data_IF_410134039973
#
_entry.id   IF_410134039973
#
_cell.length_a   1.000
_cell.length_b   1.000
_cell.length_c   1.000
_cell.angle_alpha   90.00
_cell.angle_beta   90.00
_cell.angle_gamma   90.00
#
_symmetry.space_group_name_H-M   'P 1'
#
loop_
_entity.id
_entity.type
_entity.pdbx_description
1 polymer ?
#
# COMPACT_ATOMS: atom_id res chain seq x y z
N UNK A 1 22.63 15.40 15.32
CA UNK A 1 21.06 15.27 15.29
C UNK A 1 21.07 13.95 15.74
N UNK A 2 20.76 12.84 17.19
CA UNK A 2 20.72 11.79 17.28
C UNK A 2 19.56 11.42 16.57
N UNK A 3 19.43 10.32 15.43
CA UNK A 3 18.15 9.41 15.49
C UNK A 3 17.91 8.52 16.52
N UNK A 4 16.46 9.18 17.45
CA UNK A 4 16.25 8.17 17.73
C UNK A 4 15.62 7.09 17.40
N UNK A 5 16.25 5.52 17.68
CA UNK A 5 15.85 4.37 17.03
C UNK A 5 14.96 3.70 18.44
N UNK A 6 13.52 3.66 18.03
CA UNK A 6 12.73 3.16 19.14
C UNK A 6 12.02 1.42 18.63
N UNK A 7 12.46 0.76 19.26
CA UNK A 7 12.28 -0.75 18.98
C UNK A 7 11.57 -1.49 20.30
N UNK A 8 10.73 -2.78 19.49
CA UNK A 8 9.48 -3.37 20.26
C UNK A 8 10.49 -4.79 20.75
N UNK A 9 10.45 -4.55 22.51
CA UNK A 9 10.35 -6.24 22.61
C UNK A 9 9.49 -6.94 23.15
N UNK A 10 8.75 -7.70 23.24
CA UNK A 10 8.23 -8.52 23.83
C UNK A 10 8.50 -9.60 24.80
N UNK A 11 8.90 -9.16 26.01
CA UNK A 11 9.00 -10.15 27.31
C UNK A 11 7.66 -11.05 27.70
N UNK A 12 8.51 -11.79 28.70
CA UNK A 12 7.23 -13.02 29.30
C UNK A 12 6.29 -12.12 29.98
N UNK A 13 6.20 -10.66 30.64
CA UNK A 13 5.03 -10.46 31.28
C UNK A 13 4.83 -8.73 30.99
N UNK A 14 4.56 -8.71 30.13
CA UNK A 14 4.22 -7.43 29.42
C UNK A 14 4.66 -7.28 28.34
N UNK A 15 4.18 -5.82 27.25
CA UNK A 15 4.50 -5.64 26.17
C UNK A 15 5.22 -4.19 26.76
N UNK A 16 6.82 -4.03 26.94
CA UNK A 16 7.27 -3.24 26.88
C UNK A 16 7.46 -2.69 25.71
N UNK A 17 6.84 -1.52 25.32
CA UNK A 17 7.71 -0.15 24.24
C UNK A 17 8.40 0.56 23.98
N UNK A 18 9.76 -0.14 24.52
CA UNK A 18 10.95 0.30 24.84
C UNK A 18 11.75 0.55 23.36
N UNK A 19 12.03 1.31 22.68
CA UNK A 19 12.33 1.53 21.54
C UNK A 19 11.87 0.73 20.15
N UNK A 20 11.49 1.22 19.84
CA UNK A 20 10.86 1.12 18.24
C UNK A 20 11.97 1.69 17.27
N UNK A 21 13.17 0.76 16.91
CA UNK A 21 13.79 0.76 15.76
C UNK A 21 13.30 0.70 14.46
N UNK A 22 12.67 1.28 13.82
CA UNK A 22 12.63 1.75 12.61
C UNK A 22 13.30 3.16 11.83
N UNK A 23 14.14 2.71 11.16
CA UNK A 23 15.35 3.80 10.83
C UNK A 23 14.28 4.73 9.54
N UNK A 24 14.25 5.60 9.86
CA UNK A 24 12.89 6.29 8.75
C UNK A 24 13.64 5.90 7.23
N UNK A 25 14.97 5.96 6.81
CA UNK A 25 15.51 5.58 5.98
C UNK A 25 15.17 4.08 5.09
N UNK A 26 14.90 2.92 6.83
CA UNK A 26 14.01 1.85 5.85
C UNK A 26 12.91 1.82 5.42
N UNK A 27 12.16 2.77 5.74
CA UNK A 27 10.78 2.96 5.29
C UNK A 27 10.90 4.07 3.74
N UNK A 28 12.05 4.82 3.68
CA UNK A 28 12.09 5.55 2.74
C UNK A 28 12.74 5.24 1.67
N UNK A 29 13.61 4.13 1.46
CA UNK A 29 14.80 3.74 0.87
C UNK A 29 14.37 2.47 -0.29
N UNK A 30 13.14 2.16 -0.16
CA UNK A 30 12.70 0.84 -1.00
C UNK A 30 11.70 2.14 -2.24
N UNK A 31 12.10 3.23 -1.91
CA UNK A 31 11.57 3.93 -3.04
C UNK A 31 12.00 4.75 -4.44
N UNK A 32 13.31 4.24 -4.33
CA UNK A 32 14.23 5.01 -5.15
C UNK A 32 13.22 5.34 -6.63
N UNK A 33 13.47 6.29 -6.88
CA UNK A 33 13.16 6.84 -7.93
C UNK A 33 13.65 6.06 -9.51
N UNK A 34 13.08 5.14 -9.77
CA UNK A 34 14.09 4.44 -10.57
C UNK A 34 13.96 5.01 -12.13
N UNK A 35 14.42 5.45 -12.96
CA UNK A 35 14.43 6.33 -14.14
C UNK A 35 13.10 5.18 -14.92
N UNK A 36 12.24 5.49 -15.42
CA UNK A 36 11.52 4.70 -16.47
C UNK A 36 12.49 4.50 -17.80
N UNK A 37 12.55 3.68 -18.14
CA UNK A 37 13.28 3.48 -19.16
C UNK A 37 12.70 3.40 -20.63
N UNK A 38 13.25 4.36 -21.80
CA UNK A 38 12.94 4.57 -22.85
C UNK A 38 12.02 3.18 -23.19
N UNK A 39 10.79 3.81 -23.47
CA UNK A 39 9.86 2.46 -23.85
C UNK A 39 8.96 1.94 -23.10
N UNK A 40 9.19 2.00 -21.28
CA UNK A 40 7.99 1.26 -21.10
C UNK A 40 7.17 2.63 -20.65
N UNK A 41 6.00 1.56 -20.37
CA UNK A 41 4.72 2.52 -20.56
C UNK A 41 4.54 2.71 -18.81
N UNK A 42 4.68 4.15 -18.68
CA UNK A 42 4.82 4.94 -17.57
C UNK A 42 3.99 4.66 -16.45
N UNK A 43 2.50 4.39 -17.40
CA UNK A 43 1.63 3.83 -15.99
C UNK A 43 1.38 2.97 -15.60
N UNK A 44 1.49 1.74 -16.29
CA UNK A 44 1.68 0.26 -16.01
C UNK A 44 3.00 0.59 -15.17
N UNK A 45 4.13 0.79 -15.36
CA UNK A 45 5.42 1.14 -14.62
C UNK A 45 5.19 1.96 -13.09
N UNK A 46 4.14 2.71 -12.37
CA UNK A 46 3.66 3.78 -12.22
C UNK A 46 2.33 3.06 -10.73
N UNK A 47 1.70 2.15 -11.57
CA UNK A 47 0.75 1.16 -11.04
C UNK A 47 1.80 0.22 -10.49
N UNK A 48 2.43 -0.78 -10.99
CA UNK A 48 3.26 -1.57 -10.51
C UNK A 48 3.80 -1.39 -8.77
N UNK A 49 4.38 0.47 -8.94
CA UNK A 49 5.24 0.39 -7.81
C UNK A 49 4.53 0.75 -6.83
N UNK A 50 2.91 1.55 -7.34
CA UNK A 50 1.98 1.58 -6.33
C UNK A 50 1.59 0.71 -5.60
N UNK A 51 1.48 -0.56 -6.40
CA UNK A 51 0.73 -1.59 -5.61
C UNK A 51 1.70 -2.25 -4.78
N UNK A 52 2.37 -2.56 -5.28
CA UNK A 52 4.06 -2.87 -4.69
C UNK A 52 3.94 -2.65 -2.99
N UNK A 53 4.17 -0.81 -3.12
CA UNK A 53 4.26 -0.22 -1.84
C UNK A 53 2.97 -0.34 -1.23
N UNK A 54 2.24 -0.27 -1.43
CA UNK A 54 0.74 -0.47 -0.83
C UNK A 54 0.25 -1.80 0.23
N UNK A 55 1.69 -2.80 -0.83
CA UNK A 55 1.29 -4.19 -0.38
C UNK A 55 2.55 -4.57 0.85
N UNK A 56 3.24 -3.42 1.29
CA UNK A 56 4.58 -3.85 1.93
C UNK A 56 4.80 -3.10 2.94
N UNK A 57 4.14 -1.68 2.46
CA UNK A 57 4.58 -0.58 3.51
C UNK A 57 3.07 0.34 3.85
N UNK A 58 3.39 0.99 5.43
CA UNK A 58 2.28 1.35 5.75
C UNK A 58 3.21 3.01 5.33
N UNK A 59 2.01 4.24 5.55
CA UNK A 59 2.56 5.40 5.37
C UNK A 59 3.43 5.37 6.63
N UNK A 60 4.39 6.90 6.49
CA UNK A 60 4.58 7.45 8.34
C UNK A 60 3.50 7.48 9.17
N UNK A 61 2.66 8.36 8.87
CA UNK A 61 0.94 8.90 9.25
C UNK A 61 0.38 7.70 10.00
N UNK A 62 0.16 6.65 9.29
CA UNK A 62 -0.72 5.52 9.55
C UNK A 62 0.44 4.12 10.70
N UNK A 63 1.76 4.54 10.93
CA UNK A 63 2.62 4.05 11.71
C UNK A 63 2.72 5.21 12.99
N UNK A 64 2.25 5.95 12.98
CA UNK A 64 2.38 7.06 13.89
C UNK A 64 1.00 7.08 14.84
N UNK A 65 0.14 6.79 14.21
CA UNK A 65 -1.28 6.40 14.44
C UNK A 65 -1.10 5.30 15.08
N UNK A 66 -0.77 4.25 14.75
CA UNK A 66 -0.77 3.19 15.44
C UNK A 66 0.12 3.22 16.98
N UNK A 67 1.38 3.69 16.92
CA UNK A 67 2.21 4.33 17.85
C UNK A 67 1.44 4.86 18.94
N UNK A 68 0.95 6.20 18.49
CA UNK A 68 -0.31 6.87 19.16
C UNK A 68 -1.46 5.90 19.88
N UNK A 69 -1.89 4.98 19.49
CA UNK A 69 -2.82 4.36 19.73
C UNK A 69 -1.96 3.24 21.51
N UNK A 70 -0.83 2.81 20.93
CA UNK A 70 -0.41 2.26 21.34
C UNK A 70 0.16 2.70 23.48
N UNK A 71 0.55 4.39 22.75
CA UNK A 71 1.02 5.05 24.02
C UNK A 71 -0.49 5.52 25.13
N UNK A 72 -1.34 5.56 24.48
CA UNK A 72 -2.23 6.28 25.02
C UNK A 72 -2.77 5.24 26.36
N UNK A 73 -3.06 6.50 27.06
CA UNK A 73 -3.60 6.10 28.81
C UNK A 73 -4.85 5.02 28.80
N UNK A 74 -5.34 5.35 28.02
CA UNK A 74 -7.04 4.32 28.00
C UNK A 74 -6.31 3.22 27.54
N UNK A 75 -5.42 2.79 26.76
CA UNK A 75 -5.10 1.80 26.13
C UNK A 75 -5.07 0.92 27.30
N UNK A 76 -5.97 -0.54 27.03
CA UNK A 76 -5.59 -2.05 27.66
C UNK A 76 -4.03 -3.03 27.25
N UNK A 77 -3.75 -3.43 27.83
CA UNK A 77 -2.19 -4.32 27.98
C UNK A 77 -3.06 -5.06 26.41
N UNK A 78 -4.41 -5.78 25.62
CA UNK A 78 -4.58 -6.36 24.62
C UNK A 78 -4.23 -5.23 23.16
N UNK A 79 -4.85 -3.91 23.32
CA UNK A 79 -4.44 -2.64 22.49
C UNK A 79 -3.29 -2.72 21.88
N UNK A 80 -2.25 -2.58 23.25
CA UNK A 80 -0.84 -2.74 23.33
C UNK A 80 -0.30 -3.56 22.57
N UNK A 81 -0.45 -4.78 22.64
CA UNK A 81 -0.18 -6.24 22.17
C UNK A 81 -0.68 -6.24 21.06
N UNK A 82 -1.63 -5.43 20.25
CA UNK A 82 -2.59 -5.84 19.36
C UNK A 82 -1.37 -5.02 18.45
N UNK A 83 -0.83 -3.55 18.73
CA UNK A 83 -0.40 -2.59 18.10
C UNK A 83 1.23 -3.11 17.95
N UNK A 84 1.23 -3.77 18.79
CA UNK A 84 3.05 -4.64 18.58
C UNK A 84 3.33 -5.31 17.48
N UNK A 85 1.60 -6.41 17.93
CA UNK A 85 1.86 -7.22 16.55
C UNK A 85 1.85 -6.64 15.08
N UNK A 86 1.10 -5.01 15.11
CA UNK A 86 0.92 -4.61 13.38
C UNK A 86 2.09 -3.91 13.70
N UNK A 87 2.86 -3.28 14.28
CA UNK A 87 4.35 -2.14 13.93
C UNK A 87 5.42 -3.50 13.56
N UNK A 88 5.69 -4.89 14.37
CA UNK A 88 6.10 -5.60 13.70
C UNK A 88 6.64 -6.30 12.60
N UNK A 89 4.79 -7.25 12.42
CA UNK A 89 4.37 -6.87 11.06
C UNK A 89 4.79 -5.86 9.81
N UNK A 90 4.88 -4.67 10.20
CA UNK A 90 4.58 -3.37 9.24
C UNK A 90 6.58 -3.36 9.05
N UNK A 91 7.15 -3.86 9.96
CA UNK A 91 8.82 -4.10 10.19
C UNK A 91 9.66 -5.36 8.83
N UNK A 92 8.63 -6.18 9.34
CA UNK A 92 9.29 -7.57 8.45
C UNK A 92 8.32 -7.67 7.18
N UNK A 93 6.99 -6.90 6.80
CA UNK A 93 6.66 -6.65 5.31
C UNK A 93 7.44 -5.77 4.87
N UNK A 94 8.09 -4.95 5.54
CA UNK A 94 9.31 -3.68 4.84
C UNK A 94 10.44 -4.07 3.89
N UNK A 95 10.88 -5.23 4.16
CA UNK A 95 11.72 -6.14 3.68
C UNK A 95 11.69 -6.76 2.45
N UNK A 96 10.00 -6.94 1.66
CA UNK A 96 9.33 -6.88 0.64
C UNK A 96 9.29 -8.56 0.40
N UNK A 97 9.58 -9.26 1.48
CA UNK A 97 9.14 -10.82 1.10
C UNK A 97 7.79 -11.22 1.56
N UNK A 98 7.30 -10.49 2.71
CA UNK A 98 5.98 -10.76 2.84
C UNK A 98 4.55 -9.40 3.00
N UNK A 99 3.67 -9.71 2.47
CA UNK A 99 2.86 -7.98 2.15
C UNK A 99 2.25 -7.99 4.01
N UNK A 100 1.52 -6.75 4.20
CA UNK A 100 1.38 -6.64 5.25
C UNK A 100 -0.27 -7.19 5.73
N UNK A 101 -0.60 -7.81 4.64
CA UNK A 101 -2.25 -8.65 4.70
C UNK A 101 -1.95 -9.43 3.68
N UNK A 102 -2.51 -11.02 3.91
CA UNK A 102 -2.76 -12.03 2.40
C UNK A 102 -3.62 -11.73 1.90
N UNK A 103 -5.11 -10.60 2.31
CA UNK A 103 -5.93 -10.50 2.42
C UNK A 103 -6.19 -9.55 1.32
N UNK A 104 -5.40 -9.32 -0.22
CA UNK A 104 -5.11 -8.28 -1.40
C UNK A 104 -6.18 -7.79 -1.78
N UNK A 105 -7.61 -8.57 -2.08
CA UNK A 105 -8.32 -8.40 -2.69
C UNK A 105 -8.48 -7.51 -4.24
N UNK A 106 -9.37 -6.27 -4.45
CA UNK A 106 -9.19 -6.54 -6.08
C UNK A 106 -8.47 -4.72 -5.93
N UNK A 107 -8.00 -4.40 -6.82
CA UNK A 107 -7.24 -3.07 -7.57
C UNK A 107 -8.06 -1.96 -7.34
N UNK A 108 -8.03 -1.49 -6.87
CA UNK A 108 -9.47 -0.28 -7.14
C UNK A 108 -7.88 1.23 -7.26
N UNK A 109 -8.46 2.02 -8.38
CA UNK A 109 -7.54 3.00 -8.78
C UNK A 109 -8.19 4.18 -9.43
N UNK A 110 -8.25 5.49 -8.20
CA UNK A 110 -9.00 6.89 -9.38
C UNK A 110 -7.93 7.55 -9.66
N UNK A 111 -7.88 7.92 -10.55
CA UNK A 111 -6.69 8.94 -11.27
C UNK A 111 -7.66 10.13 -11.40
N UNK A 112 -6.58 11.61 -11.57
CA UNK A 112 -6.92 12.63 -12.38
C UNK A 112 -6.24 13.23 -13.47
N UNK A 113 -6.55 13.43 -14.50
CA UNK A 113 -5.66 13.90 -15.14
C UNK A 113 -5.80 15.00 -15.57
N UNK A 114 -4.97 15.66 -16.36
CA UNK A 114 -5.16 17.26 -17.16
C UNK A 114 -5.77 17.23 -18.59
N UNK A 115 -6.93 17.87 -19.31
CA UNK A 115 -7.35 17.58 -20.93
C UNK A 115 -6.06 17.88 -21.12
N UNK A 116 -5.74 17.23 -22.53
CA UNK A 116 -4.65 16.68 -23.64
C UNK A 116 -3.55 15.95 -23.16
N UNK A 117 -3.68 15.30 -21.60
CA UNK A 117 -2.82 13.95 -21.61
C UNK A 117 -3.54 12.51 -22.45
N UNK A 118 -2.67 12.24 -23.54
CA UNK A 118 -2.30 10.99 -24.13
C UNK A 118 -1.65 10.09 -24.04
N UNK A 119 -2.18 8.90 -23.49
CA UNK A 119 -1.31 7.70 -23.34
C UNK A 119 -1.24 7.18 -24.81
N UNK A 120 -0.23 6.29 -24.83
CA UNK A 120 0.18 5.55 -25.85
C UNK A 120 -0.69 4.13 -26.46
N UNK A 121 -1.05 3.55 -25.16
CA UNK A 121 -1.92 2.80 -25.08
C UNK A 121 -3.26 3.02 -23.84
N UNK A 122 -4.01 2.22 -24.20
CA UNK A 122 -5.29 2.48 -23.42
C UNK A 122 -4.94 2.88 -21.80
N UNK A 123 -4.92 3.86 -20.99
CA UNK A 123 -4.95 4.40 -19.94
C UNK A 123 -4.85 3.36 -19.15
N UNK A 124 -6.62 2.81 -18.89
CA UNK A 124 -6.76 1.73 -18.04
C UNK A 124 -6.28 0.29 -18.13
N UNK A 125 -6.08 -0.12 -19.26
CA UNK A 125 -4.85 -1.02 -19.76
C UNK A 125 -3.74 -1.25 -19.14
N UNK A 126 -3.00 -0.69 -18.80
CA UNK A 126 -1.85 0.41 -18.63
C UNK A 126 -1.53 -0.21 -16.84
N UNK A 127 -2.65 0.84 -16.85
CA UNK A 127 -2.96 0.66 -15.42
C UNK A 127 -3.26 -0.48 -14.86
N UNK A 128 -4.08 -1.18 -15.24
CA UNK A 128 -4.37 -2.76 -15.04
C UNK A 128 -3.52 -3.60 -14.92
N UNK A 129 -2.79 -3.73 -15.96
CA UNK A 129 -1.66 -4.35 -16.16
C UNK A 129 -0.48 -4.52 -14.76
N UNK A 130 -0.17 -3.09 -14.67
CA UNK A 130 0.94 -2.52 -13.51
C UNK A 130 0.41 -3.77 -12.43
N UNK A 131 -1.08 -3.04 -12.04
CA UNK A 131 -1.73 -4.25 -10.77
C UNK A 131 -1.42 -5.39 -10.95
N UNK A 132 -1.84 -6.12 -12.24
CA UNK A 132 -1.38 -7.55 -12.59
C UNK A 132 0.08 -8.14 -12.13
N UNK A 133 0.62 -7.95 -13.11
CA UNK A 133 2.05 -7.93 -12.35
C UNK A 133 2.51 -7.98 -11.14
N UNK A 134 2.08 -7.03 -10.47
CA UNK A 134 2.26 -6.91 -8.73
C UNK A 134 2.14 -8.15 -8.44
N UNK A 135 0.61 -8.08 -8.54
CA UNK A 135 -0.16 -9.82 -8.01
C UNK A 135 0.96 -10.89 -8.42
N UNK A 136 1.31 -10.85 -9.48
CA UNK A 136 2.22 -12.01 -9.72
C UNK A 136 3.80 -12.34 -9.71
N UNK A 137 4.28 -11.37 -9.68
CA UNK A 137 5.60 -11.11 -9.01
C UNK A 137 5.89 -11.21 -8.10
N UNK A 138 4.99 -10.50 -7.22
CA UNK A 138 5.20 -10.40 -5.39
C UNK A 138 4.39 -11.60 -5.15
N UNK A 139 3.79 -12.83 -6.20
CA UNK A 139 3.40 -13.77 -5.46
C UNK A 139 2.11 -13.17 -4.40
N UNK A 140 1.09 -11.97 -4.48
CA UNK A 140 0.31 -12.10 -3.21
C UNK A 140 -0.94 -12.94 -3.84
N UNK A 141 -1.55 -13.14 -3.06
CA UNK A 141 -2.55 -13.68 -2.60
C UNK A 141 -3.65 -13.87 -3.76
N UNK A 142 -4.53 -14.27 -4.39
CA UNK A 142 -5.72 -14.62 -5.29
C UNK A 142 -6.92 -14.74 -4.32
N UNK A 143 -7.49 -13.47 -3.69
CA UNK A 143 -8.50 -13.61 -2.84
C UNK A 143 -10.23 -12.98 -3.58
N UNK A 144 -10.04 -12.63 -5.04
CA UNK A 144 -10.81 -12.55 -5.27
C UNK A 144 -11.79 -13.61 -6.31
N UNK A 145 -13.31 -13.51 -5.31
CA UNK A 145 -14.31 -14.45 -5.90
C UNK A 145 -15.09 -13.48 -6.93
N UNK A 146 -15.59 -14.35 -8.04
CA UNK A 146 -16.77 -13.96 -8.59
C UNK A 146 -18.33 -14.42 -9.18
N UNK A 147 -19.00 -13.96 -8.65
CA UNK A 147 -20.14 -14.32 -8.56
C UNK A 147 -20.92 -15.03 -9.62
N UNK A 148 -21.06 -16.18 -10.10
CA UNK A 148 -21.94 -16.67 -11.69
C UNK A 148 -23.37 -16.53 -11.53
N UNK A 149 -23.99 -17.26 -10.13
CA UNK A 149 -25.15 -17.21 -9.70
C UNK A 149 -25.42 -17.19 -8.30
N UNK A 150 -26.05 -17.87 -7.56
CA UNK A 150 -26.77 -17.57 -5.74
C UNK A 150 -25.91 -18.50 -5.92
N UNK A 151 -25.71 -19.68 -6.31
CA UNK A 151 -24.61 -20.85 -5.66
C UNK A 151 -23.50 -20.82 -6.06
N UNK A 152 -23.03 -20.58 -6.79
CA UNK A 152 -21.88 -20.99 -7.59
C UNK A 152 -20.74 -19.71 -7.89
N UNK A 153 -19.55 -19.86 -7.47
CA UNK A 153 -18.73 -18.74 -7.62
C UNK A 153 -17.24 -19.48 -8.55
N UNK A 154 -16.86 -18.10 -8.80
CA UNK A 154 -15.76 -18.31 -10.09
C UNK A 154 -14.36 -17.91 -9.44
N UNK A 155 -13.34 -18.46 -9.37
CA UNK A 155 -12.30 -17.99 -9.03
C UNK A 155 -11.05 -17.47 -10.35
N UNK A 156 -11.22 -16.37 -10.40
CA UNK A 156 -10.28 -15.30 -11.69
C UNK A 156 -8.85 -15.83 -11.48
N UNK A 157 -8.29 -16.40 -10.38
CA UNK A 157 -7.04 -16.73 -9.99
C UNK A 157 -6.04 -15.57 -10.48
N UNK A 158 -6.49 -14.19 -10.29
CA UNK A 158 -5.54 -13.09 -10.72
C UNK A 158 -6.10 -11.89 -10.14
N UNK A 159 -7.10 -11.70 -9.42
CA UNK A 159 -7.56 -10.75 -8.76
C UNK A 159 -7.67 -9.49 -9.76
N UNK A 160 -8.27 -9.82 -10.94
CA UNK A 160 -8.82 -8.76 -11.86
C UNK A 160 -10.33 -9.30 -12.42
N UNK A 161 -10.76 -8.24 -12.76
CA UNK A 161 -10.41 -6.78 -13.59
C UNK A 161 -9.95 -5.91 -12.43
N UNK A 162 -9.58 -4.78 -12.53
CA UNK A 162 -9.11 -3.81 -11.41
C UNK A 162 -10.01 -2.74 -11.71
N UNK A 163 -10.75 -2.40 -10.63
CA UNK A 163 -11.72 -1.26 -10.76
C UNK A 163 -10.70 0.26 -11.21
N UNK A 164 -11.04 0.70 -12.21
CA UNK A 164 -10.51 2.19 -12.58
C UNK A 164 -11.42 3.08 -12.92
N UNK A 165 -11.09 4.09 -12.26
CA UNK A 165 -12.06 5.36 -12.63
C UNK A 165 -11.22 6.55 -12.62
N UNK A 166 -10.97 7.04 -13.92
CA UNK A 166 -10.29 7.87 -14.41
C UNK A 166 -11.08 9.35 -14.17
N UNK A 167 -10.63 10.65 -14.08
CA UNK A 167 -11.06 11.79 -14.24
C UNK A 167 -10.76 12.52 -15.21
N UNK A 168 -10.91 13.53 -16.15
CA UNK A 168 -10.35 14.30 -16.84
C UNK A 168 -10.64 16.06 -16.38
N UNK A 169 -9.73 16.97 -15.84
CA UNK A 169 -9.73 18.56 -15.54
C UNK A 169 -9.76 19.42 -16.45
N UNK A 170 -10.43 19.88 -16.54
CA UNK A 170 -9.58 21.36 -17.51
C UNK A 170 -9.11 22.16 -16.50
N UNK A 171 -8.01 21.99 -16.81
CA UNK A 171 -6.89 23.00 -16.00
C UNK A 171 -7.30 24.43 -15.78
N UNK A 172 -8.63 24.85 -15.82
CA UNK A 172 -8.93 25.84 -15.33
C UNK A 172 -9.86 25.83 -13.68
N UNK A 173 -10.47 24.52 -13.34
CA UNK A 173 -10.77 24.14 -12.76
C UNK A 173 -10.61 22.69 -12.00
N UNK A 174 -9.44 22.75 -11.55
CA UNK A 174 -8.78 21.70 -10.26
C UNK A 174 -9.01 22.04 -9.30
N UNK A 175 -10.09 21.58 -8.84
CA UNK A 175 -10.39 21.12 -7.34
C UNK A 175 -9.44 20.35 -6.55
N UNK A 176 -8.60 21.10 -5.32
CA UNK A 176 -7.74 20.52 -4.49
C UNK A 176 -8.04 19.19 -4.50
N UNK A 177 -7.63 17.92 -4.40
CA UNK A 177 -8.07 16.92 -3.91
C UNK A 177 -8.96 16.88 -2.84
N UNK A 178 -10.05 16.64 -2.54
CA UNK A 178 -10.52 16.27 -1.21
C UNK A 178 -10.03 15.34 -0.12
N UNK A 179 -8.97 14.90 -0.70
CA UNK A 179 -7.77 14.02 0.74
C UNK A 179 -6.63 14.34 0.91
N UNK A 180 -6.01 15.81 0.23
CA UNK A 180 -4.93 16.79 1.14
C UNK A 180 -5.28 17.74 1.80
N UNK A 181 -5.98 17.23 2.89
CA UNK A 181 -6.04 18.99 4.11
C UNK A 181 -5.07 18.12 4.87
N UNK A 182 -3.97 18.76 4.85
CA UNK A 182 -3.11 19.06 6.23
C UNK A 182 -3.01 19.55 7.02
#
# INVERSE_FOLDING_TARGET
MEERTQGVFIENNGLKIDNLRMKQSDIQSNFDFFPIENGEDILEKTAERAFSRLSFTFTKEHLEAIIHSALSPDASDNDRYVCACMLKNAEVASHGEFPLCQDTGIANIFGWKKSGFISQKGECESLSEGARKTYDERKLRFSTSVPKNFYDEFDPKNNMPAQISLFTEDAALAPTPPFIKS
#
